data_IF_427167146606
#
_entry.id   IF_427167146606
#
_cell.length_a   1.000
_cell.length_b   1.000
_cell.length_c   1.000
_cell.angle_alpha   90.00
_cell.angle_beta   90.00
_cell.angle_gamma   90.00
#
_symmetry.space_group_name_H-M   'P 1'
#
loop_
_entity.id
_entity.type
_entity.pdbx_description
1 polymer ?
#
# COMPACT_ATOMS: atom_id res chain seq x y z
N UNK A 1 -4.21 4.06 6.79
CA UNK A 1 -2.88 2.79 6.87
C UNK A 1 -1.34 3.47 7.38
N UNK A 2 -1.98 5.07 6.63
CA UNK A 2 -0.44 6.14 7.62
C UNK A 2 -1.23 6.26 8.47
N UNK A 3 -0.46 4.94 9.63
CA UNK A 3 -0.40 5.55 10.89
C UNK A 3 -1.24 5.51 11.84
N UNK A 4 -2.87 4.90 10.84
CA UNK A 4 -3.95 4.88 11.62
C UNK A 4 -4.19 2.68 11.26
N UNK A 5 -4.74 2.72 12.86
CA UNK A 5 -5.23 0.99 13.08
C UNK A 5 -6.57 1.57 11.40
N UNK A 6 -6.05 -0.19 10.99
CA UNK A 6 -6.79 -0.11 9.80
C UNK A 6 -7.34 -1.73 10.00
N UNK A 7 -8.52 -2.11 9.66
CA UNK A 7 -9.29 -3.71 9.95
C UNK A 7 -9.44 -4.44 8.24
N UNK A 8 -9.82 -5.88 8.12
CA UNK A 8 -10.74 -5.75 7.02
C UNK A 8 -11.90 -5.04 6.50
N UNK A 9 -12.37 -4.55 7.41
CA UNK A 9 -13.64 -3.40 7.54
C UNK A 9 -13.29 -2.48 6.53
N UNK A 10 -12.21 -1.92 6.60
CA UNK A 10 -11.59 -0.68 5.89
C UNK A 10 -11.18 -0.56 4.29
N UNK A 11 -11.78 -2.35 3.97
CA UNK A 11 -11.40 -2.50 2.62
C UNK A 11 -12.49 -2.93 2.08
N UNK A 12 -13.42 -3.30 2.27
CA UNK A 12 -14.94 -3.34 1.87
C UNK A 12 -15.36 -2.75 0.95
N UNK A 13 -15.92 -3.27 -0.51
CA UNK A 13 -16.18 -3.26 -1.48
C UNK A 13 -14.84 -2.58 -2.64
N UNK A 14 -13.84 -3.02 -2.60
CA UNK A 14 -12.60 -3.24 -3.36
C UNK A 14 -11.97 -4.75 -3.15
N UNK A 15 -11.43 -5.43 -4.00
CA UNK A 15 -10.32 -6.10 -4.19
C UNK A 15 -9.09 -5.83 -3.22
N UNK A 16 -8.86 -6.85 -2.10
CA UNK A 16 -7.51 -6.31 -1.71
C UNK A 16 -6.83 -7.33 -1.87
N UNK A 17 -5.44 -6.49 -2.49
CA UNK A 17 -4.46 -7.94 -2.86
C UNK A 17 -3.59 -7.46 -1.75
N UNK A 18 -3.34 -8.85 -0.57
CA UNK A 18 -2.40 -8.85 0.37
C UNK A 18 -0.81 -9.26 -0.15
N UNK A 19 0.02 -8.50 0.39
CA UNK A 19 1.60 -8.78 0.25
C UNK A 19 1.89 -8.92 1.36
N UNK A 20 2.65 -10.12 1.93
CA UNK A 20 3.50 -10.06 3.42
C UNK A 20 4.57 -10.03 3.37
N UNK A 21 5.67 -9.13 4.15
CA UNK A 21 6.99 -8.95 3.40
C UNK A 21 7.39 -8.42 4.75
N UNK A 22 8.71 -7.22 4.49
CA UNK A 22 9.49 -6.76 5.34
C UNK A 22 10.46 -5.87 4.48
N UNK A 23 10.88 -4.90 4.74
CA UNK A 23 11.39 -3.78 3.96
C UNK A 23 13.08 -4.25 3.39
N UNK A 24 13.60 -5.06 3.99
CA UNK A 24 15.37 -5.40 4.21
C UNK A 24 15.24 -6.44 3.34
N UNK A 25 14.35 -6.92 2.25
CA UNK A 25 14.48 -8.10 1.36
C UNK A 25 15.40 -7.97 0.50
N UNK A 26 16.56 -8.58 0.36
CA UNK A 26 17.53 -7.91 -1.09
C UNK A 26 17.02 -8.58 -1.92
N UNK A 27 16.26 -9.19 -2.54
CA UNK A 27 16.24 -9.82 -3.65
C UNK A 27 14.47 -9.77 -4.15
N UNK A 28 13.01 -10.22 -2.93
CA UNK A 28 11.94 -10.97 -3.90
C UNK A 28 11.27 -9.50 -3.87
N UNK A 29 11.29 -8.82 -2.91
CA UNK A 29 10.40 -7.66 -2.92
C UNK A 29 10.14 -6.60 -3.93
N UNK A 30 11.33 -6.57 -4.03
CA UNK A 30 10.95 -5.15 -6.03
C UNK A 30 10.41 -5.59 -6.87
N UNK A 31 10.84 -6.79 -6.99
CA UNK A 31 10.23 -7.87 -8.19
C UNK A 31 8.97 -7.90 -8.17
N UNK A 32 8.15 -8.41 -7.30
CA UNK A 32 6.75 -8.39 -6.97
C UNK A 32 6.38 -7.59 -6.85
N UNK A 33 6.64 -6.39 -6.50
CA UNK A 33 5.76 -5.16 -6.59
C UNK A 33 5.81 -4.61 -8.31
N UNK A 34 6.79 -4.78 -8.71
CA UNK A 34 7.01 -4.21 -10.15
C UNK A 34 5.88 -4.63 -11.01
N UNK A 35 6.33 -6.65 -10.56
CA UNK A 35 4.57 -7.24 -11.27
C UNK A 35 3.35 -7.16 -10.86
N UNK A 36 2.99 -6.71 -9.13
CA UNK A 36 1.73 -5.84 -9.60
C UNK A 36 1.60 -4.48 -9.55
N UNK A 37 2.97 -4.11 -10.05
CA UNK A 37 2.40 -2.59 -11.05
C UNK A 37 2.02 -2.53 -12.40
N UNK A 38 2.83 -3.80 -12.82
CA UNK A 38 2.02 -3.99 -14.22
C UNK A 38 1.08 -4.63 -14.41
N UNK A 39 0.23 -5.68 -13.48
CA UNK A 39 -1.09 -5.87 -13.53
C UNK A 39 -1.97 -4.65 -13.26
N UNK A 40 -1.51 -3.45 -12.33
CA UNK A 40 -2.58 -2.87 -12.01
C UNK A 40 -2.61 -1.64 -13.24
N UNK A 41 -1.64 -1.66 -14.36
CA UNK A 41 -1.14 -0.87 -15.19
C UNK A 41 -2.45 -1.59 -16.35
N UNK A 42 -2.34 -3.17 -16.52
CA UNK A 42 -2.90 -4.10 -17.83
C UNK A 42 -4.58 -3.82 -17.38
N UNK A 43 -4.99 -3.64 -15.87
CA UNK A 43 -6.48 -3.40 -15.57
C UNK A 43 -7.30 -2.21 -16.12
N UNK A 44 -6.05 -0.99 -16.27
CA UNK A 44 -6.95 0.26 -16.61
C UNK A 44 -7.54 0.83 -15.79
N UNK A 45 -8.81 1.55 -16.04
CA UNK A 45 -9.63 1.56 -14.85
C UNK A 45 -10.42 1.40 -13.86
N UNK A 46 -10.34 0.01 -14.56
CA UNK A 46 -10.48 -1.38 -12.83
C UNK A 46 -9.52 -1.42 -11.94
N UNK A 47 -8.34 -0.83 -12.30
CA UNK A 47 -7.04 -0.54 -10.91
C UNK A 47 -7.99 -0.02 -9.85
N UNK A 48 -8.66 1.17 -10.14
CA UNK A 48 -9.41 1.60 -8.99
C UNK A 48 -10.22 1.19 -7.87
N UNK A 49 -10.66 -0.06 -8.31
CA UNK A 49 -11.15 -0.82 -7.37
C UNK A 49 -10.76 -1.77 -6.84
N UNK A 50 -9.63 -1.69 -6.67
CA UNK A 50 -8.11 -2.78 -6.40
C UNK A 50 -7.39 -2.12 -5.15
N UNK A 51 -6.93 -2.31 -4.34
CA UNK A 51 -5.70 -2.12 -3.36
C UNK A 51 -5.05 -2.98 -3.13
N UNK A 52 -3.66 -2.83 -3.11
CA UNK A 52 -2.83 -3.56 -2.27
C UNK A 52 -1.66 -3.31 -1.34
N UNK A 53 -1.84 -4.20 -0.33
CA UNK A 53 -1.57 -4.08 0.78
C UNK A 53 -0.19 -4.92 1.08
N UNK A 54 0.85 -3.94 1.79
CA UNK A 54 1.42 -4.59 2.18
C UNK A 54 2.13 -4.52 3.72
N UNK A 55 1.82 -6.12 4.31
CA UNK A 55 1.82 -6.63 5.42
C UNK A 55 3.17 -6.52 6.34
N UNK A 56 4.02 -5.58 7.27
CA UNK A 56 5.22 -6.04 7.12
C UNK A 56 4.81 -7.59 8.75
N UNK A 57 6.00 -8.27 8.36
CA UNK A 57 5.89 -9.48 9.06
C UNK A 57 7.04 -8.98 10.45
N UNK A 58 7.73 -8.04 10.43
CA UNK A 58 9.11 -7.50 11.21
C UNK A 58 8.44 -6.34 11.54
N UNK A 59 7.58 -6.15 12.68
CA UNK A 59 6.86 -5.03 13.45
C UNK A 59 8.04 -4.46 14.13
N UNK A 60 9.31 -4.99 14.26
CA UNK A 60 10.22 -4.19 15.31
C UNK A 60 11.07 -3.45 14.38
N UNK A 61 11.54 -3.36 13.36
CA UNK A 61 12.16 -2.52 12.32
C UNK A 61 11.39 -1.90 11.40
N UNK A 62 10.23 -2.33 10.69
CA UNK A 62 9.64 -1.66 9.94
C UNK A 62 8.17 -0.90 10.84
N UNK A 63 8.74 0.38 10.73
CA UNK A 63 7.75 1.07 11.52
C UNK A 63 7.04 2.34 10.61
N UNK A 64 5.75 2.79 10.89
CA UNK A 64 5.00 3.66 9.48
C UNK A 64 5.66 5.08 9.15
N UNK A 65 6.78 5.09 10.33
CA UNK A 65 7.85 6.62 9.81
C UNK A 65 8.73 6.21 8.90
N UNK A 66 8.78 5.05 8.17
CA UNK A 66 9.35 4.60 7.94
C UNK A 66 8.59 4.43 6.16
N UNK A 67 7.33 4.39 6.02
CA UNK A 67 6.90 3.97 5.13
C UNK A 67 5.35 4.81 4.47
N UNK A 68 5.99 5.72 5.53
CA UNK A 68 4.80 7.19 4.91
C UNK A 68 5.24 7.89 4.09
N UNK A 69 4.72 8.04 2.89
CA UNK A 69 4.97 9.18 1.69
C UNK A 69 5.04 10.39 2.51
N UNK A 70 6.08 11.27 2.55
CA UNK A 70 5.92 12.40 3.35
C UNK A 70 5.10 13.51 2.69
N UNK A 71 3.84 13.89 3.29
CA UNK A 71 2.76 14.22 2.78
C UNK A 71 3.19 15.63 1.73
N UNK A 72 2.41 15.20 0.34
CA UNK A 72 2.36 16.04 -0.82
C UNK A 72 1.94 17.29 -0.31
N UNK A 73 2.36 18.65 -0.62
CA UNK A 73 1.42 19.88 0.12
C UNK A 73 0.76 20.38 -0.63
N UNK A 74 -0.54 19.63 -1.03
CA UNK A 74 -1.58 19.76 -1.65
C UNK A 74 -2.76 19.65 -1.29
N UNK A 75 -2.56 18.40 -0.34
CA UNK A 75 -3.71 18.22 0.52
C UNK A 75 -4.24 19.02 1.97
N UNK A 76 -4.15 20.25 1.59
CA UNK A 76 -4.93 21.32 2.17
C UNK A 76 -5.80 22.20 1.12
N UNK A 77 -6.92 22.81 1.69
CA UNK A 77 -8.06 23.27 0.88
C UNK A 77 -8.96 22.48 0.05
N UNK A 78 -10.00 21.24 1.04
CA UNK A 78 -11.16 21.72 -0.22
C UNK A 78 -12.15 21.39 1.06
N UNK A 79 -12.75 21.85 2.18
CA UNK A 79 -14.25 21.73 2.20
C UNK A 79 -14.51 22.56 3.05
N UNK A 80 -15.37 23.35 3.28
CA UNK A 80 -16.30 24.60 3.60
C UNK A 80 -15.82 25.73 3.68
#
# INVERSE_FOLDING_TARGET
DLGQPVTGASYRGKVALLYFGYTHCPDVCPTTLAHLTVVLQNLGPLAQHVRVLFVSVDPKRDTPACCTPTPAPSARTSSA
#
